data_IF_154375605247
#
_entry.id   IF_154375605247
#
_cell.length_a   1.000
_cell.length_b   1.000
_cell.length_c   1.000
_cell.angle_alpha   90.00
_cell.angle_beta   90.00
_cell.angle_gamma   90.00
#
_symmetry.space_group_name_H-M   'P 1'
#
loop_
_entity.id
_entity.type
_entity.pdbx_description
1 polymer ?
#
# COMPACT_ATOMS: atom_id res chain seq x y z
N UNK A 1 -49.59 -15.50 -32.96
CA UNK A 1 -48.95 -17.52 -33.23
C UNK A 1 -47.91 -17.15 -32.32
N UNK A 2 -48.13 -17.73 -31.07
CA UNK A 2 -48.73 -18.82 -30.12
C UNK A 2 -48.32 -20.26 -30.36
N UNK A 3 -47.06 -20.41 -30.11
CA UNK A 3 -47.18 -21.93 -29.84
C UNK A 3 -46.63 -22.21 -27.95
N UNK A 4 -46.63 -20.76 -27.14
CA UNK A 4 -46.17 -21.21 -25.63
C UNK A 4 -46.86 -21.12 -24.93
N UNK A 5 -48.23 -22.07 -25.05
CA UNK A 5 -49.43 -21.87 -24.09
C UNK A 5 -49.98 -23.97 -24.08
N UNK A 6 -49.67 -24.13 -22.93
CA UNK A 6 -50.45 -25.20 -22.19
C UNK A 6 -49.89 -26.84 -22.52
N UNK A 7 -48.74 -27.33 -21.58
CA UNK A 7 -48.54 -28.56 -20.94
C UNK A 7 -48.69 -28.44 -19.21
N UNK A 8 -50.09 -27.93 -18.70
CA UNK A 8 -50.54 -28.15 -17.67
C UNK A 8 -49.37 -28.90 -16.41
N UNK A 9 -49.62 -28.47 -15.15
CA UNK A 9 -50.11 -29.12 -14.05
C UNK A 9 -49.18 -29.73 -13.25
N UNK A 10 -48.72 -29.41 -12.60
CA UNK A 10 -48.69 -29.73 -11.07
C UNK A 10 -48.93 -28.56 -9.93
N UNK A 11 -50.24 -28.90 -9.22
CA UNK A 11 -50.43 -27.90 -8.39
C UNK A 11 -50.43 -28.86 -7.09
N UNK A 12 -49.46 -27.84 -5.99
CA UNK A 12 -49.09 -28.53 -4.55
C UNK A 12 -47.74 -27.62 -4.66
N UNK A 13 -47.76 -27.52 -3.78
CA UNK A 13 -48.08 -26.62 -2.43
C UNK A 13 -47.47 -25.63 -1.70
N UNK A 14 -48.34 -24.48 -1.46
CA UNK A 14 -47.70 -23.17 -0.62
C UNK A 14 -47.20 -23.93 1.17
N UNK A 15 -45.93 -23.43 0.84
CA UNK A 15 -45.51 -23.45 2.04
C UNK A 15 -44.52 -22.34 2.15
N UNK A 16 -44.56 -21.28 2.85
CA UNK A 16 -43.48 -20.41 3.74
C UNK A 16 -43.14 -19.33 2.64
N UNK A 17 -43.96 -18.19 2.33
CA UNK A 17 -43.35 -17.26 2.58
C UNK A 17 -42.07 -16.75 3.34
N UNK A 18 -40.74 -16.86 2.34
CA UNK A 18 -39.45 -16.46 2.95
C UNK A 18 -39.94 -14.96 2.69
N UNK A 19 -40.20 -13.89 3.29
CA UNK A 19 -39.71 -12.45 3.24
C UNK A 19 -38.68 -12.93 3.33
N UNK A 20 -37.73 -12.37 2.05
CA UNK A 20 -36.32 -11.66 2.10
C UNK A 20 -35.89 -10.78 3.15
N UNK A 21 -35.56 -11.39 3.90
CA UNK A 21 -34.87 -10.70 5.09
C UNK A 21 -34.48 -8.98 4.35
N UNK A 22 -34.77 -8.12 5.12
CA UNK A 22 -33.83 -7.04 4.55
C UNK A 22 -32.59 -6.92 5.17
N UNK A 23 -31.49 -6.97 4.92
CA UNK A 23 -30.42 -6.33 5.29
C UNK A 23 -29.52 -7.26 6.10
N UNK A 24 -28.76 -7.78 4.86
CA UNK A 24 -27.48 -8.77 5.03
C UNK A 24 -26.92 -7.15 4.63
N UNK A 25 -25.79 -6.87 5.39
CA UNK A 25 -24.77 -5.41 5.00
C UNK A 25 -24.24 -6.55 3.08
N UNK A 26 -24.25 -5.75 2.04
CA UNK A 26 -23.44 -6.56 0.98
C UNK A 26 -22.12 -6.08 1.46
N UNK A 27 -21.23 -6.90 2.36
CA UNK A 27 -20.35 -7.04 2.83
C UNK A 27 -19.33 -6.56 1.58
N UNK A 28 -18.72 -5.44 1.97
CA UNK A 28 -18.16 -5.24 0.71
C UNK A 28 -16.39 -6.16 0.19
N UNK A 29 -16.45 -6.37 -0.80
CA UNK A 29 -15.33 -7.66 -1.43
C UNK A 29 -14.32 -7.36 -0.51
N UNK A 30 -14.01 -8.50 0.72
CA UNK A 30 -12.69 -7.88 1.37
C UNK A 30 -11.25 -7.96 0.87
N UNK A 31 -10.43 -7.79 0.93
CA UNK A 31 -9.28 -8.03 0.61
C UNK A 31 -8.76 -9.47 0.31
N UNK A 32 -8.89 -10.46 1.23
CA UNK A 32 -9.19 -11.86 0.38
C UNK A 32 -9.63 -12.02 -0.43
N UNK A 33 -11.18 -11.91 -0.80
CA UNK A 33 -12.11 -11.98 -2.01
C UNK A 33 -11.35 -11.51 -3.50
N UNK A 34 -10.80 -10.55 -3.62
CA UNK A 34 -9.86 -9.52 -4.32
C UNK A 34 -8.86 -10.50 -5.04
N UNK A 35 -7.85 -11.02 -3.87
CA UNK A 35 -6.62 -11.39 -4.05
C UNK A 35 -7.03 -12.87 -4.82
N UNK A 36 -8.47 -13.64 -4.11
CA UNK A 36 -8.94 -15.25 -4.54
C UNK A 36 -9.23 -15.10 -6.18
N UNK A 37 -9.79 -13.52 -6.36
CA UNK A 37 -10.68 -13.47 -7.65
C UNK A 37 -9.26 -13.05 -8.25
N UNK A 38 -8.41 -12.50 -8.48
CA UNK A 38 -7.38 -12.53 -9.11
C UNK A 38 -6.70 -13.67 -9.44
N UNK A 39 -6.27 -14.20 -8.15
CA UNK A 39 -5.51 -15.73 -8.50
C UNK A 39 -6.57 -16.83 -9.05
N UNK A 40 -7.78 -16.95 -8.93
CA UNK A 40 -8.42 -17.46 -10.08
C UNK A 40 -8.52 -17.20 -11.24
N UNK A 41 -8.35 -16.00 -11.90
CA UNK A 41 -7.57 -15.43 -13.38
C UNK A 41 -6.56 -15.94 -13.88
N UNK A 42 -5.24 -15.61 -12.75
CA UNK A 42 -4.66 -15.88 -13.15
C UNK A 42 -4.26 -17.24 -13.55
N UNK A 43 -4.43 -18.66 -12.76
CA UNK A 43 -4.86 -19.66 -13.30
C UNK A 43 -4.82 -20.44 -14.42
N UNK A 44 -6.39 -19.45 -14.48
CA UNK A 44 -6.97 -20.05 -15.81
C UNK A 44 -6.19 -18.89 -16.97
N UNK A 45 -5.25 -18.03 -16.95
CA UNK A 45 -5.11 -17.28 -17.77
C UNK A 45 -3.45 -18.33 -18.23
N UNK A 46 -3.06 -18.47 -17.37
CA UNK A 46 -1.18 -19.81 -17.18
C UNK A 46 -1.69 -20.64 -17.61
N UNK A 47 -3.11 -21.59 -17.76
CA UNK A 47 -2.95 -23.04 -18.42
C UNK A 47 -4.23 -22.71 -20.01
N UNK A 48 -4.71 -21.47 -20.46
CA UNK A 48 -5.61 -21.67 -21.35
C UNK A 48 -5.29 -19.98 -22.46
N UNK A 49 -4.30 -19.27 -22.30
CA UNK A 49 -4.13 -18.20 -23.05
C UNK A 49 -2.80 -18.26 -22.94
N UNK A 50 -2.26 -17.29 -24.57
CA UNK A 50 -1.16 -17.25 -24.86
C UNK A 50 -0.20 -16.12 -23.92
N UNK A 51 1.29 -16.41 -23.67
CA UNK A 51 1.91 -15.69 -22.84
C UNK A 51 1.41 -14.11 -22.98
N UNK A 52 1.41 -13.45 -23.46
CA UNK A 52 1.19 -12.20 -23.42
C UNK A 52 -0.30 -11.57 -23.00
N UNK A 53 -1.00 -12.59 -22.91
CA UNK A 53 -2.10 -12.28 -21.95
C UNK A 53 -2.06 -12.34 -20.57
N UNK A 54 -1.03 -13.86 -20.29
CA UNK A 54 -0.99 -13.65 -19.19
C UNK A 54 0.04 -13.19 -18.18
N UNK A 55 0.68 -12.93 -19.09
CA UNK A 55 2.41 -11.33 -18.50
C UNK A 55 1.32 -10.62 -17.83
N UNK A 56 -0.17 -9.70 -18.64
CA UNK A 56 -0.77 -8.72 -18.06
C UNK A 56 -1.60 -9.04 -17.24
N UNK A 57 -2.28 -10.11 -17.33
CA UNK A 57 -2.97 -10.43 -16.41
C UNK A 57 -2.23 -10.32 -14.84
N UNK A 58 -0.90 -11.00 -14.88
CA UNK A 58 0.07 -11.16 -13.93
C UNK A 58 0.17 -9.45 -13.06
N UNK A 59 0.79 -8.77 -14.46
CA UNK A 59 0.61 -7.65 -14.09
C UNK A 59 -0.07 -6.56 -13.36
N UNK A 60 -1.36 -6.82 -14.04
CA UNK A 60 -2.61 -6.31 -13.06
C UNK A 60 -2.49 -7.11 -11.57
N UNK A 61 -2.28 -8.37 -11.46
CA UNK A 61 -2.85 -9.17 -10.06
C UNK A 61 -1.51 -8.60 -9.14
N UNK A 62 -0.34 -8.19 -9.62
CA UNK A 62 0.88 -7.78 -9.04
C UNK A 62 0.58 -6.30 -8.23
N UNK A 63 -0.58 -5.68 -8.81
CA UNK A 63 -0.45 -4.40 -9.06
C UNK A 63 -1.99 -3.91 -7.63
N UNK A 64 -3.17 -5.32 -8.17
CA UNK A 64 -4.38 -5.28 -7.07
C UNK A 64 -3.84 -6.07 -5.80
N UNK A 65 -2.91 -6.75 -5.80
CA UNK A 65 -2.10 -7.14 -4.42
C UNK A 65 -1.56 -6.39 -3.33
N UNK A 66 -1.07 -5.13 -3.86
CA UNK A 66 -0.66 -3.92 -3.12
C UNK A 66 -1.65 -3.30 -2.87
N UNK A 67 -2.70 -2.79 -4.06
CA UNK A 67 -3.50 -2.12 -3.41
C UNK A 67 -4.57 -2.91 -2.66
N UNK A 68 -4.75 -4.00 -2.11
CA UNK A 68 -5.57 -4.97 -1.16
C UNK A 68 -5.65 -4.17 0.47
N UNK A 69 -4.35 -4.24 0.59
CA UNK A 69 -4.38 -3.88 2.38
C UNK A 69 -4.62 -2.83 2.06
N UNK A 70 -4.76 -1.82 1.26
CA UNK A 70 -4.95 -0.41 1.56
C UNK A 70 -6.29 0.02 1.63
N UNK A 71 -7.28 -0.79 1.27
CA UNK A 71 -8.44 -0.38 0.39
C UNK A 71 -9.60 0.11 1.46
N UNK A 72 -9.33 -0.30 3.13
CA UNK A 72 -9.76 0.19 3.93
C UNK A 72 -9.30 1.73 4.03
N UNK A 73 -8.60 2.05 3.92
CA UNK A 73 -7.03 3.52 4.39
C UNK A 73 -8.02 4.40 3.04
N UNK A 74 -8.51 3.97 2.17
CA UNK A 74 -9.10 4.45 0.60
C UNK A 74 -10.41 5.04 0.88
N UNK A 75 -11.45 4.41 1.89
CA UNK A 75 -12.66 4.55 2.58
C UNK A 75 -13.37 3.64 1.30
N UNK A 76 -14.28 3.26 1.93
CA UNK A 76 -15.46 2.16 1.27
C UNK A 76 -16.00 2.45 0.44
N UNK A 77 -16.43 4.21 0.48
CA UNK A 77 -17.12 5.05 -0.46
C UNK A 77 -16.40 5.50 -1.62
N UNK A 78 -14.87 5.24 -1.83
CA UNK A 78 -14.24 5.79 -2.50
C UNK A 78 -14.74 5.46 -3.93
N UNK A 79 -14.71 6.03 -4.76
CA UNK A 79 -14.78 5.50 -6.36
C UNK A 79 -13.37 4.63 -6.54
N UNK A 80 -12.19 5.26 -6.50
CA UNK A 80 -11.03 4.23 -6.71
C UNK A 80 -10.91 3.08 -5.95
N UNK A 81 -11.70 3.19 -4.47
CA UNK A 81 -11.60 1.48 -3.99
C UNK A 81 -12.44 0.83 -4.95
N UNK A 82 -13.74 1.21 -5.17
CA UNK A 82 -15.02 0.94 -6.03
C UNK A 82 -14.18 0.05 -6.99
N UNK A 83 -13.26 0.99 -7.80
CA UNK A 83 -12.84 0.50 -9.10
C UNK A 83 -11.61 -0.45 -9.43
N UNK A 84 -11.31 -0.59 -8.00
CA UNK A 84 -9.57 -1.93 -7.64
C UNK A 84 -10.70 -2.77 -7.28
N UNK A 85 -11.46 -3.35 -6.84
CA UNK A 85 -12.65 -4.28 -6.08
C UNK A 85 -13.48 -4.52 -7.38
N UNK A 86 -14.12 -3.87 -8.32
CA UNK A 86 -14.68 -3.68 -9.54
C UNK A 86 -13.54 -4.02 -10.54
N UNK A 87 -12.39 -4.38 -11.03
CA UNK A 87 -11.44 -4.98 -11.76
C UNK A 87 -10.82 -6.06 -11.34
N UNK A 88 -10.76 -6.06 -10.04
CA UNK A 88 -10.08 -7.77 -9.31
C UNK A 88 -11.87 -9.08 -9.72
N UNK A 89 -12.84 -8.04 -9.39
CA UNK A 89 -14.11 -9.54 -8.70
C UNK A 89 -14.78 -9.15 -10.66
N UNK A 90 -15.12 -8.29 -11.00
CA UNK A 90 -16.05 -8.29 -12.18
C UNK A 90 -15.40 -8.24 -13.53
N UNK A 91 -14.47 -6.98 -13.81
CA UNK A 91 -13.84 -6.57 -15.23
C UNK A 91 -12.75 -7.33 -15.89
N UNK A 92 -11.91 -7.91 -14.52
CA UNK A 92 -10.95 -8.66 -15.32
C UNK A 92 -11.24 -9.76 -15.47
N UNK A 93 -11.77 -10.47 -14.92
CA UNK A 93 -12.51 -12.10 -15.16
C UNK A 93 -13.66 -12.21 -16.16
N UNK A 94 -14.04 -11.13 -16.49
CA UNK A 94 -14.56 -10.81 -17.62
C UNK A 94 -14.52 -10.59 -19.30
N UNK A 95 -13.56 -9.77 -19.25
CA UNK A 95 -12.85 -9.26 -20.66
C UNK A 95 -12.11 -11.03 -20.49
N UNK A 96 -11.38 -11.39 -19.73
CA UNK A 96 -10.62 -13.24 -19.68
C UNK A 96 -11.98 -14.12 -20.67
N UNK A 97 -12.59 -14.04 -19.69
CA UNK A 97 -14.09 -15.09 -19.69
C UNK A 97 -14.25 -14.76 -21.48
N UNK A 98 -14.64 -13.50 -21.57
CA UNK A 98 -14.89 -13.48 -22.80
C UNK A 98 -14.48 -14.20 -24.16
N UNK A 99 -12.83 -13.39 -23.72
CA UNK A 99 -12.26 -14.37 -24.59
C UNK A 99 -12.11 -16.14 -24.42
N UNK A 100 -11.91 -16.48 -23.33
CA UNK A 100 -11.92 -17.84 -23.27
C UNK A 100 -12.66 -18.47 -23.59
N UNK A 101 -13.90 -18.45 -23.86
CA UNK A 101 -15.13 -18.68 -24.49
C UNK A 101 -15.01 -18.62 -26.23
N UNK A 102 -14.24 -17.73 -26.97
CA UNK A 102 -14.30 -17.97 -28.31
C UNK A 102 -13.03 -19.45 -28.51
N UNK A 103 -13.11 -20.02 -30.21
CA UNK A 103 -12.25 -21.11 -30.26
C UNK A 103 -11.04 -20.31 -30.78
N UNK A 104 -9.97 -20.74 -30.37
CA UNK A 104 -8.48 -20.03 -30.34
C UNK A 104 -8.50 -19.69 -31.55
N UNK A 105 -8.53 -20.48 -32.57
CA UNK A 105 -8.48 -20.79 -34.24
C UNK A 105 -8.91 -19.01 -34.65
N UNK A 106 -10.23 -19.03 -34.60
CA UNK A 106 -10.90 -17.99 -34.57
C UNK A 106 -10.70 -16.33 -33.97
N UNK A 107 -10.25 -16.85 -32.49
CA UNK A 107 -9.91 -15.35 -31.72
C UNK A 107 -8.43 -14.74 -32.07
N UNK A 108 -7.89 -15.58 -32.39
CA UNK A 108 -6.21 -14.82 -32.65
C UNK A 108 -6.14 -14.72 -33.70
N UNK A 109 -6.91 -15.37 -35.40
CA UNK A 109 -6.65 -15.08 -36.40
C UNK A 109 -7.77 -14.42 -37.25
N UNK A 110 -9.02 -14.24 -36.61
CA UNK A 110 -10.24 -13.74 -37.50
C UNK A 110 -9.95 -12.15 -36.92
N UNK A 111 -10.51 -11.11 -37.79
CA UNK A 111 -10.69 -9.69 -37.55
C UNK A 111 -12.19 -9.82 -37.21
N UNK A 112 -11.99 -9.13 -35.96
CA UNK A 112 -13.01 -9.11 -35.25
C UNK A 112 -14.44 -7.36 -35.55
N UNK A 113 -13.41 -6.50 -35.08
CA UNK A 113 -13.85 -5.20 -35.22
C UNK A 113 -12.40 -4.29 -35.66
N UNK A 114 -12.74 -3.67 -36.50
CA UNK A 114 -11.78 -2.60 -36.84
C UNK A 114 -10.33 -3.46 -37.00
N UNK A 115 -10.38 -3.97 -37.77
CA UNK A 115 -9.51 -4.89 -38.53
C UNK A 115 -8.41 -5.90 -37.18
N UNK A 116 -8.90 -5.62 -35.97
CA UNK A 116 -8.28 -5.90 -35.34
C UNK A 116 -8.62 -7.75 -34.33
N UNK A 117 -8.24 -8.53 -34.13
CA UNK A 117 -8.54 -10.04 -33.84
C UNK A 117 -8.93 -9.58 -32.03
N UNK A 118 -9.52 -10.66 -31.71
CA UNK A 118 -10.41 -11.17 -30.36
C UNK A 118 -9.31 -10.81 -29.44
N UNK A 119 -7.63 -11.40 -29.62
CA UNK A 119 -6.64 -11.20 -28.62
C UNK A 119 -6.04 -9.91 -28.46
N UNK A 120 -5.98 -9.25 -29.34
CA UNK A 120 -5.86 -7.95 -29.80
C UNK A 120 -6.99 -6.58 -28.83
N UNK A 121 -8.01 -6.97 -29.31
CA UNK A 121 -8.74 -6.34 -27.97
C UNK A 121 -9.23 -6.51 -26.91
N UNK A 122 -8.63 -8.23 -26.37
CA UNK A 122 -7.96 -8.13 -24.98
C UNK A 122 -7.02 -7.75 -24.21
N UNK A 123 -5.90 -7.53 -25.40
CA UNK A 123 -4.53 -6.86 -24.67
C UNK A 123 -5.04 -5.46 -24.68
N UNK A 124 -5.82 -4.38 -25.19
CA UNK A 124 -6.10 -2.96 -25.77
C UNK A 124 -7.09 -2.87 -24.04
N UNK A 125 -7.92 -4.31 -23.90
CA UNK A 125 -8.61 -4.16 -22.57
C UNK A 125 -7.65 -4.08 -20.89
N UNK A 126 -7.25 -5.28 -21.62
CA UNK A 126 -5.65 -5.10 -20.26
C UNK A 126 -5.13 -4.27 -20.01
N UNK A 127 -4.17 -3.55 -21.20
CA UNK A 127 -3.47 -2.22 -20.65
C UNK A 127 -4.04 -1.13 -20.32
N UNK A 128 -5.97 -0.95 -20.61
CA UNK A 128 -6.29 0.04 -20.27
C UNK A 128 -6.51 -0.48 -18.62
N UNK A 129 -7.04 -1.24 -18.22
CA UNK A 129 -6.94 -2.28 -16.72
C UNK A 129 -5.84 -1.92 -16.41
N UNK A 130 -4.89 -2.02 -16.35
CA UNK A 130 -3.34 -2.12 -16.10
C UNK A 130 -2.99 -0.43 -15.47
N UNK A 131 -3.22 0.22 -16.63
CA UNK A 131 -2.95 2.07 -16.73
C UNK A 131 -3.91 2.34 -15.94
N UNK A 132 -4.89 1.54 -15.19
CA UNK A 132 -5.95 2.59 -14.48
C UNK A 132 -5.81 2.22 -12.64
N UNK A 133 -5.41 0.55 -13.02
CA UNK A 133 -5.31 0.17 -11.19
C UNK A 133 -3.65 0.82 -10.92
N UNK A 134 -2.64 0.79 -11.80
CA UNK A 134 -1.40 1.39 -11.61
C UNK A 134 -1.93 3.35 -11.31
N UNK A 135 -2.52 3.87 -11.95
CA UNK A 135 -2.88 5.26 -11.40
C UNK A 135 -3.52 5.53 -9.78
N UNK A 136 -3.87 4.71 -9.73
CA UNK A 136 -4.67 4.88 -8.42
C UNK A 136 -3.35 4.32 -7.36
N UNK A 137 -3.05 3.55 -7.92
CA UNK A 137 -1.62 2.83 -6.98
C UNK A 137 -0.90 3.87 -6.76
N UNK A 138 -0.56 4.80 -7.32
CA UNK A 138 0.99 5.47 -7.90
C UNK A 138 0.24 6.49 -7.02
N UNK A 139 -1.20 7.22 -6.87
CA UNK A 139 -1.76 8.29 -5.72
C UNK A 139 -1.75 7.62 -4.44
N UNK A 140 -2.23 6.71 -4.21
CA UNK A 140 -1.99 6.12 -2.89
C UNK A 140 -0.53 5.98 -2.11
N UNK A 141 0.67 5.71 -3.24
CA UNK A 141 2.10 5.49 -2.97
C UNK A 141 2.51 7.09 -2.72
N UNK A 142 1.95 8.31 -3.16
CA UNK A 142 2.00 9.24 -3.40
C UNK A 142 1.74 10.16 -1.51
N UNK A 143 0.11 9.96 -1.42
CA UNK A 143 -0.42 10.24 -0.30
C UNK A 143 0.20 10.08 0.79
N UNK A 144 0.99 8.54 1.00
CA UNK A 144 1.85 7.85 2.19
C UNK A 144 2.83 8.39 1.67
N UNK A 145 3.50 8.51 0.71
CA UNK A 145 4.92 9.85 0.62
C UNK A 145 4.64 10.68 1.76
N UNK A 146 3.82 11.93 0.97
CA UNK A 146 3.46 13.03 1.59
C UNK A 146 3.21 13.18 3.47
N UNK A 147 2.15 11.66 4.08
CA UNK A 147 2.28 11.79 4.93
C UNK A 147 3.26 11.15 6.51
N UNK A 148 4.07 10.86 5.33
CA UNK A 148 5.97 10.48 5.86
C UNK A 148 6.60 11.65 5.83
N UNK A 149 6.36 12.59 4.66
CA UNK A 149 7.14 14.16 4.72
C UNK A 149 6.75 14.58 6.29
N UNK A 150 5.36 14.89 6.78
CA UNK A 150 4.86 15.66 7.09
C UNK A 150 5.23 15.15 8.71
N UNK A 151 4.73 13.86 8.69
CA UNK A 151 5.62 13.27 10.19
C UNK A 151 6.97 14.06 10.14
N UNK A 152 8.18 13.74 9.65
CA UNK A 152 9.17 14.06 9.63
C UNK A 152 9.39 15.25 9.96
N UNK A 153 8.69 16.44 9.64
CA UNK A 153 8.43 17.86 10.01
C UNK A 153 8.06 17.90 11.34
N UNK A 154 6.96 17.29 11.35
CA UNK A 154 6.38 17.13 12.91
C UNK A 154 7.68 16.97 14.05
N UNK A 155 8.53 15.70 13.86
CA UNK A 155 9.36 15.01 14.38
C UNK A 155 10.06 16.75 14.93
N UNK A 156 11.00 16.83 13.52
CA UNK A 156 12.31 17.86 13.39
C UNK A 156 11.26 19.16 14.63
N UNK A 157 10.06 19.53 14.52
CA UNK A 157 9.63 20.48 15.37
C UNK A 157 9.36 20.58 16.13
N UNK A 158 9.12 19.38 17.20
CA UNK A 158 9.43 18.68 18.30
C UNK A 158 10.84 18.23 19.15
N UNK A 159 11.81 17.81 18.41
CA UNK A 159 13.17 17.32 18.65
C UNK A 159 14.05 18.33 18.59
N UNK A 160 13.89 18.83 17.19
CA UNK A 160 15.41 19.67 16.21
C UNK A 160 15.26 20.97 17.42
N UNK A 161 14.20 21.48 18.11
CA UNK A 161 14.68 22.64 19.29
C UNK A 161 15.50 22.25 20.61
N UNK A 162 14.72 21.18 20.28
CA UNK A 162 15.54 20.52 21.94
C UNK A 162 17.18 19.94 22.21
N UNK A 163 17.67 21.24 21.21
CA UNK A 163 19.10 20.68 22.35
C UNK A 163 19.24 20.75 23.93
N UNK A 164 19.10 19.46 24.17
CA UNK A 164 19.59 18.75 25.41
C UNK A 164 20.81 19.83 26.02
N UNK A 165 20.84 21.44 26.27
CA UNK A 165 21.81 21.96 27.25
C UNK A 165 22.28 21.36 28.45
N UNK A 166 22.83 19.95 28.30
CA UNK A 166 23.70 19.75 29.55
C UNK A 166 24.77 21.17 29.51
N UNK A 167 24.41 22.02 30.32
CA UNK A 167 24.75 22.92 30.90
C UNK A 167 26.21 22.36 31.75
N UNK A 168 27.91 22.31 31.19
CA UNK A 168 28.37 21.65 31.95
C UNK A 168 28.58 22.67 33.42
N UNK A 169 27.82 22.58 33.96
CA UNK A 169 28.13 22.87 35.48
C UNK A 169 28.78 21.73 36.06
N UNK A 170 29.59 21.54 35.95
CA UNK A 170 30.64 20.44 36.97
C UNK A 170 30.48 21.51 37.87
N UNK A 171 30.40 21.34 39.63
CA UNK A 171 30.56 21.94 40.58
C UNK A 171 32.08 21.89 40.71
N UNK A 172 33.31 23.26 40.03
CA UNK A 172 34.41 22.72 40.61
C UNK A 172 34.85 22.38 41.92
N UNK A 173 35.03 21.39 41.82
CA UNK A 173 35.92 21.39 44.00
C UNK A 173 36.43 22.62 44.17
N UNK A 174 36.26 23.58 45.28
CA UNK A 174 36.64 24.54 45.83
C UNK A 174 38.03 23.88 46.85
N UNK A 175 38.80 24.17 46.34
CA UNK A 175 40.11 24.26 46.91
C UNK A 175 40.45 24.59 48.28
N UNK A 176 40.96 23.62 48.93
CA UNK A 176 40.73 23.72 50.32
C UNK A 176 41.30 25.45 51.19
N UNK A 177 40.41 25.79 52.03
CA UNK A 177 40.76 27.07 53.35
C UNK A 177 39.49 26.33 54.56
N UNK A 178 40.54 26.09 55.71
CA UNK A 178 42.01 26.38 56.52
C UNK A 178 41.78 25.59 57.67
N UNK A 179 42.35 24.19 57.87
CA UNK A 179 41.90 24.03 59.25
C UNK A 179 43.57 24.56 60.33
N UNK A 180 43.73 24.86 61.02
CA UNK A 180 44.70 25.16 61.72
C UNK A 180 45.77 24.57 62.20
N UNK A 181 47.12 25.39 61.62
CA UNK A 181 48.44 25.00 61.94
C UNK A 181 48.80 26.23 63.22
N UNK A 182 48.92 26.28 64.66
CA UNK A 182 49.58 27.48 65.56
C UNK A 182 51.05 26.94 65.85
N UNK A 183 52.31 27.32 65.47
CA UNK A 183 53.53 26.86 66.06
C UNK A 183 54.59 27.09 65.24
N UNK A 184 55.30 28.32 65.00
CA UNK A 184 56.36 28.80 65.68
C UNK A 184 57.52 28.66 64.66
N UNK A 185 58.28 29.84 65.01
CA UNK A 185 59.61 30.17 64.53
C UNK A 185 59.77 30.91 63.64
N UNK A 186 60.27 31.91 63.61
CA UNK A 186 61.44 32.68 63.84
C UNK A 186 62.63 32.76 62.28
N UNK A 187 62.60 33.65 61.97
CA UNK A 187 63.88 33.87 60.93
C UNK A 187 64.49 33.99 59.73
N UNK A 188 64.55 35.24 59.00
CA UNK A 188 65.69 36.05 58.24
C UNK A 188 65.33 36.06 57.08
N UNK A 189 64.82 37.38 56.22
CA UNK A 189 65.49 38.12 55.40
C UNK A 189 66.48 37.32 54.09
N UNK A 190 65.91 38.04 53.11
CA UNK A 190 66.66 37.79 51.63
C UNK A 190 65.92 37.50 50.58
N UNK A 191 65.38 38.71 49.87
CA UNK A 191 66.01 39.66 48.78
C UNK A 191 66.32 38.64 47.65
N UNK A 192 65.72 38.90 46.44
CA UNK A 192 65.96 39.21 45.18
C UNK A 192 66.39 38.16 44.66
N UNK A 193 66.09 38.27 42.98
CA UNK A 193 67.33 38.13 41.67
C UNK A 193 67.12 36.38 41.10
N UNK A 194 66.98 35.90 40.32
CA UNK A 194 66.70 36.70 38.29
C UNK A 194 67.14 35.31 37.89
N UNK A 195 66.37 35.34 36.74
CA UNK A 195 66.69 34.85 35.31
C UNK A 195 67.17 32.65 35.32
N UNK A 196 67.22 33.07 33.94
CA UNK A 196 67.50 32.29 33.25
C UNK A 196 67.52 30.66 33.35
N UNK A 197 66.84 29.79 32.55
CA UNK A 197 67.09 29.24 30.93
C UNK A 197 67.81 28.15 31.01
N UNK A 198 67.23 27.80 29.77
CA UNK A 198 68.24 26.57 29.17
C UNK A 198 68.17 24.77 29.26
N UNK A 199 67.14 24.52 27.93
CA UNK A 199 67.46 24.07 27.00
C UNK A 199 68.12 22.49 27.48
N UNK A 200 67.29 21.72 26.88
CA UNK A 200 67.53 20.57 26.16
C UNK A 200 67.07 19.28 25.48
#
# INVERSE_FOLDING_TARGET
>A
MGWLDDVLGRRGDRDSARTPAPGAPREVPTSAEILQAVAAVQERVDREAPGVVSARVQHIGVTLEHMAPNLDRMGTASLEAHTVVATATSYLPEAVNAYLRLPRGFADRRAVTDGKTALMLLVDQLDLLAATVGKISDAVARQDANALIAHGMFLEEKFGGSSLAIAPDLPTPAQGQEQGHQAGDTGATGSADTAEEGRG
#
